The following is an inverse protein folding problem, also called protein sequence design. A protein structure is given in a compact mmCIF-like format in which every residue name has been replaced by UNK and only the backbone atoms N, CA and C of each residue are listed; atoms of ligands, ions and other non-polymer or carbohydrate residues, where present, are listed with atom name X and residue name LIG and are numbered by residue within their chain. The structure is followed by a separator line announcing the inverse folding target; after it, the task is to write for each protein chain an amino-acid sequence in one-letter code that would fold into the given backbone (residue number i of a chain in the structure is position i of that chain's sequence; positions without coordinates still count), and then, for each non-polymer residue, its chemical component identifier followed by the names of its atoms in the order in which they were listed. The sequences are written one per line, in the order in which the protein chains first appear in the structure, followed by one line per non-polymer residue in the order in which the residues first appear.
data_IF_915723886164
#
_entry.id   IF_915723886164
#
_cell.length_a   1.000
_cell.length_b   1.000
_cell.length_c   1.000
_cell.angle_alpha   90.00
_cell.angle_beta   90.00
_cell.angle_gamma   90.00
#
_symmetry.space_group_name_H-M   'P 1'
#
loop_
_entity.id
_entity.type
_entity.pdbx_description
1 polymer ?
#
# COMPACT_ATOMS: atom_id res chain seq x y z
N UNK A 1 -23.66 6.63 36.70
CA UNK A 1 -23.42 7.23 35.35
C UNK A 1 -23.55 5.51 34.66
N UNK A 2 -24.76 5.35 33.92
CA UNK A 2 -25.43 3.75 32.99
C UNK A 2 -24.29 3.88 32.04
N UNK A 3 -22.74 2.74 32.18
CA UNK A 3 -22.58 2.65 31.09
C UNK A 3 -23.02 2.68 30.04
N UNK A 4 -23.33 2.92 28.58
CA UNK A 4 -24.13 2.75 27.30
C UNK A 4 -23.40 1.57 26.38
N UNK A 5 -23.85 0.41 27.34
CA UNK A 5 -23.00 -0.69 26.41
C UNK A 5 -23.49 -1.03 25.20
N UNK A 6 -22.98 -0.63 23.68
CA UNK A 6 -23.57 -0.95 22.36
C UNK A 6 -24.00 -2.35 22.49
N UNK A 7 -25.27 -3.03 22.04
CA UNK A 7 -25.45 -4.51 21.95
C UNK A 7 -24.32 -4.92 20.85
N UNK A 8 -24.30 -5.69 21.27
CA UNK A 8 -23.53 -6.94 20.38
C UNK A 8 -23.55 -6.80 18.72
N UNK A 9 -23.14 -6.72 18.13
CA UNK A 9 -23.44 -7.02 16.45
C UNK A 9 -23.54 -8.66 15.98
N UNK A 10 -24.62 -8.83 15.78
CA UNK A 10 -25.37 -10.09 15.13
C UNK A 10 -24.35 -10.78 13.95
N UNK A 11 -24.04 -11.85 14.77
CA UNK A 11 -22.90 -12.59 13.60
C UNK A 11 -22.96 -11.84 12.50
N UNK A 12 -22.19 -11.54 11.18
CA UNK A 12 -22.35 -12.02 9.92
C UNK A 12 -22.83 -12.94 9.25
N UNK A 13 -23.97 -12.81 8.43
CA UNK A 13 -24.27 -14.02 7.38
C UNK A 13 -23.58 -14.49 6.30
N UNK A 14 -22.96 -16.05 6.39
CA UNK A 14 -21.89 -15.89 5.95
C UNK A 14 -22.09 -16.56 4.08
N UNK A 15 -23.04 -16.07 3.51
CA UNK A 15 -23.76 -16.11 2.52
C UNK A 15 -23.82 -14.35 1.37
N UNK A 16 -23.76 -13.77 2.60
CA UNK A 16 -23.94 -12.35 2.18
C UNK A 16 -23.13 -11.97 1.09
N UNK A 17 -23.17 -11.21 0.38
CA UNK A 17 -21.49 -10.12 -0.48
C UNK A 17 -20.64 -9.72 0.59
N UNK A 18 -21.11 -9.04 1.81
CA UNK A 18 -20.14 -8.62 2.43
C UNK A 18 -19.42 -9.22 3.49
N UNK A 19 -20.01 -10.12 3.44
CA UNK A 19 -19.17 -11.80 4.33
C UNK A 19 -17.71 -12.32 3.17
N UNK A 20 -18.42 -12.22 1.87
CA UNK A 20 -17.47 -12.47 1.12
C UNK A 20 -15.98 -11.96 0.67
N UNK A 21 -16.61 -11.04 0.52
CA UNK A 21 -16.00 -9.62 -0.12
C UNK A 21 -15.11 -9.82 1.29
N UNK A 22 -15.35 -9.57 2.42
CA UNK A 22 -14.30 -9.49 3.93
C UNK A 22 -13.03 -10.95 3.56
N UNK A 23 -14.05 -12.00 3.38
CA UNK A 23 -12.80 -13.10 3.30
C UNK A 23 -12.00 -13.20 2.46
N UNK A 24 -12.34 -12.38 0.98
CA UNK A 24 -11.17 -12.49 -0.30
C UNK A 24 -10.34 -11.64 0.10
N UNK A 25 -10.87 -10.19 0.93
CA UNK A 25 -10.14 -9.27 1.44
C UNK A 25 -8.73 -9.90 2.68
N UNK A 26 -9.13 -11.04 3.47
CA UNK A 26 -8.71 -10.87 4.69
C UNK A 26 -7.47 -12.19 4.17
N UNK A 27 -8.16 -13.04 3.07
CA UNK A 27 -7.56 -13.90 2.28
C UNK A 27 -5.84 -13.57 1.86
N UNK A 28 -6.17 -12.15 0.91
CA UNK A 28 -5.30 -11.26 0.18
C UNK A 28 -4.09 -11.45 1.01
N UNK A 29 -4.25 -10.79 2.49
CA UNK A 29 -3.16 -10.24 3.17
C UNK A 29 -2.65 -11.59 3.76
N UNK A 30 -3.52 -12.67 4.12
CA UNK A 30 -2.54 -13.87 4.59
C UNK A 30 -1.77 -14.35 3.28
N UNK A 31 -2.43 -14.73 2.56
CA UNK A 31 -1.64 -15.30 1.19
C UNK A 31 -0.12 -14.27 1.49
N UNK A 32 -0.07 -12.90 1.50
CA UNK A 32 1.33 -11.83 1.36
C UNK A 32 1.85 -12.62 2.41
N UNK A 33 1.66 -12.41 3.83
CA UNK A 33 2.05 -13.00 4.77
C UNK A 33 2.78 -14.64 4.76
N UNK A 34 2.18 -15.29 4.23
CA UNK A 34 2.83 -16.68 3.85
C UNK A 34 4.14 -16.89 2.83
N UNK A 35 3.80 -15.77 1.91
CA UNK A 35 4.45 -15.56 1.02
C UNK A 35 5.97 -14.98 1.61
N UNK A 36 5.96 -14.16 2.59
CA UNK A 36 7.21 -13.59 3.41
C UNK A 36 7.81 -14.61 4.51
N UNK A 37 6.63 -15.79 5.20
CA UNK A 37 6.83 -16.72 6.04
C UNK A 37 7.83 -17.67 5.01
N UNK A 38 7.41 -17.93 3.69
CA UNK A 38 8.57 -18.70 2.65
C UNK A 38 9.64 -18.00 2.52
N UNK A 39 10.33 -16.72 2.41
CA UNK A 39 10.91 -16.09 1.99
C UNK A 39 11.02 -15.61 1.05
N UNK A 40 9.73 -15.58 0.24
CA UNK A 40 9.39 -14.75 -1.16
C UNK A 40 9.75 -13.27 -0.82
N UNK A 41 10.23 -13.02 -1.49
CA UNK A 41 9.79 -10.90 -1.83
C UNK A 41 8.83 -10.43 -1.99
N UNK A 42 8.12 -9.38 -1.14
CA UNK A 42 7.03 -8.89 -1.62
C UNK A 42 7.28 -7.64 -1.16
N UNK A 43 6.39 -6.88 -2.41
CA UNK A 43 5.87 -5.22 -2.21
C UNK A 43 5.15 -4.21 -1.72
N UNK A 44 5.27 -3.44 -1.45
CA UNK A 44 4.12 -2.16 -1.00
C UNK A 44 3.57 -1.84 -2.14
N UNK A 45 2.72 -1.40 -2.48
CA UNK A 45 2.15 -0.88 -3.69
C UNK A 45 1.18 -0.20 -3.48
N UNK A 46 1.14 1.47 -4.30
CA UNK A 46 0.46 2.04 -4.43
C UNK A 46 -1.05 1.53 -4.83
N UNK A 47 -2.42 2.35 -4.74
CA UNK A 47 -3.14 1.95 -5.04
C UNK A 47 -3.61 2.25 -6.76
N UNK A 48 -3.00 3.10 -7.50
CA UNK A 48 -3.06 3.50 -8.88
C UNK A 48 -1.94 3.13 -9.76
N UNK A 49 -0.71 2.24 -8.89
CA UNK A 49 0.11 1.13 -9.70
C UNK A 49 -0.60 0.39 -10.17
N UNK A 50 -0.16 0.08 -11.71
CA UNK A 50 -0.27 -1.36 -12.16
C UNK A 50 -0.31 -2.78 -11.52
N UNK A 51 -1.50 -3.03 -10.95
CA UNK A 51 -1.06 -3.87 -10.12
C UNK A 51 -1.35 -5.35 -10.99
N UNK A 52 -1.55 -5.08 -12.11
CA UNK A 52 -1.59 -6.54 -13.39
C UNK A 52 0.25 -6.60 -13.39
N UNK A 53 1.03 -6.19 -13.30
CA UNK A 53 2.45 -5.96 -14.07
C UNK A 53 2.91 -7.12 -12.65
N UNK A 54 2.98 -7.02 -11.11
CA UNK A 54 3.56 -7.64 -9.96
C UNK A 54 2.41 -8.99 -10.38
N UNK A 55 1.16 -8.96 -10.80
CA UNK A 55 0.59 -10.29 -10.20
C UNK A 55 0.44 -10.81 -11.74
N UNK A 56 1.32 -10.38 -12.48
CA UNK A 56 1.52 -11.44 -13.79
C UNK A 56 2.94 -12.49 -13.62
N UNK A 57 4.01 -11.19 -12.74
CA UNK A 57 4.95 -12.07 -12.47
C UNK A 57 4.75 -12.89 -11.26
N UNK A 58 3.60 -12.89 -10.77
CA UNK A 58 3.38 -13.93 -9.50
C UNK A 58 4.41 -13.58 -8.35
N UNK A 59 4.32 -11.95 -8.22
CA UNK A 59 4.80 -11.18 -7.07
C UNK A 59 3.89 -10.96 -5.84
N UNK A 60 3.57 -11.24 -4.61
CA UNK A 60 2.80 -10.80 -3.77
C UNK A 60 2.81 -9.33 -3.22
N UNK A 61 2.15 -9.02 -3.44
CA UNK A 61 1.98 -6.94 -2.84
C UNK A 61 0.73 -7.00 -1.79
N UNK A 62 1.15 -5.83 -0.65
CA UNK A 62 0.33 -5.53 -0.28
C UNK A 62 -0.08 -3.54 -0.18
N UNK A 63 -1.14 -3.38 0.62
CA UNK A 63 -1.47 -1.89 0.24
C UNK A 63 -1.55 -1.15 1.69
N UNK A 64 -0.50 -0.38 1.41
CA UNK A 64 -0.37 0.71 2.49
C UNK A 64 -1.75 1.73 2.82
N UNK A 65 -2.27 2.12 1.71
CA UNK A 65 -3.17 2.70 2.12
C UNK A 65 -4.51 1.78 2.90
N UNK A 66 -4.74 0.84 2.01
CA UNK A 66 -6.11 0.39 2.60
C UNK A 66 -5.65 -0.61 4.18
N UNK A 67 -4.32 -0.70 4.69
CA UNK A 67 -3.83 -0.95 5.86
C UNK A 67 -4.35 0.10 6.78
N UNK A 68 -3.68 1.30 6.27
CA UNK A 68 -3.82 2.78 7.00
C UNK A 68 -5.12 2.97 7.11
N UNK A 69 -6.32 2.54 6.61
CA UNK A 69 -7.84 3.26 6.37
C UNK A 69 -8.18 1.91 7.37
N UNK A 70 -7.72 0.76 7.30
CA UNK A 70 -8.60 -0.34 8.22
C UNK A 70 -7.79 -0.09 9.64
N UNK A 71 -6.46 0.59 9.65
CA UNK A 71 -6.10 1.11 11.21
C UNK A 71 -7.13 2.15 11.52
N UNK A 72 -7.36 3.03 10.66
CA UNK A 72 -7.92 4.39 11.24
C UNK A 72 -9.58 4.13 11.80
N UNK A 73 -9.89 2.95 10.73
CA UNK A 73 -10.91 2.74 10.98
C UNK A 73 -11.53 1.75 12.23
N UNK A 74 -10.50 1.24 12.91
CA UNK A 74 -10.52 0.15 13.76
C UNK A 74 -10.05 1.08 15.13
N UNK A 75 -9.58 2.36 15.21
CA UNK A 75 -8.89 3.24 16.22
C UNK A 75 -7.62 3.49 16.53
N UNK A 76 -7.07 3.00 15.88
CA UNK A 76 -5.47 3.20 15.96
C UNK A 76 -4.59 4.44 15.29
N UNK A 77 -5.56 4.92 14.34
CA UNK A 77 -5.15 6.24 13.80
C UNK A 77 -4.22 7.46 14.21
N UNK A 78 -5.17 7.44 14.99
CA UNK A 78 -4.64 8.58 16.21
C UNK A 78 -3.07 8.61 16.30
N UNK A 79 -3.16 7.53 17.57
CA UNK A 79 -1.67 6.67 17.95
C UNK A 79 -0.29 7.19 17.33
N UNK A 80 -0.67 6.42 15.74
CA UNK A 80 -0.09 6.18 15.17
C UNK A 80 0.73 7.31 14.35
N UNK A 81 -0.40 8.22 14.29
CA UNK A 81 -0.32 9.67 13.70
C UNK A 81 0.69 10.56 14.24
N UNK A 82 0.62 10.61 15.97
CA UNK A 82 1.28 10.71 16.69
C UNK A 82 2.43 10.27 16.61
N UNK A 83 3.02 9.53 16.35
CA UNK A 83 4.52 8.45 16.12
C UNK A 83 4.95 9.15 15.30
N UNK A 84 4.48 9.40 13.71
CA UNK A 84 4.67 10.10 12.69
C UNK A 84 5.53 11.63 12.98
N UNK A 85 4.59 12.23 13.66
CA UNK A 85 4.88 13.58 14.07
C UNK A 85 5.54 14.04 15.04
N UNK A 86 6.02 12.72 16.06
CA UNK A 86 7.07 12.85 16.71
C UNK A 86 8.47 12.36 15.82
N UNK A 87 8.30 11.75 14.89
CA UNK A 87 9.46 11.92 14.09
C UNK A 87 9.51 12.89 13.43
N UNK A 88 8.74 14.18 13.23
CA UNK A 88 9.59 15.26 12.48
C UNK A 88 8.01 15.54 11.01
N UNK A 89 7.35 14.48 10.91
CA UNK A 89 6.39 15.19 9.81
C UNK A 89 4.90 15.59 10.31
N UNK A 90 4.64 16.55 9.34
CA UNK A 90 3.88 17.63 9.60
C UNK A 90 2.51 16.79 9.66
N UNK A 91 1.74 17.65 10.94
CA UNK A 91 -0.17 17.28 10.63
C UNK A 91 -0.55 17.39 9.70
N UNK A 92 -0.25 18.11 8.81
CA UNK A 92 -0.99 18.80 7.74
C UNK A 92 -0.95 18.03 6.41
N UNK A 93 0.35 16.57 6.23
CA UNK A 93 -0.05 15.72 5.73
C UNK A 93 -0.99 14.87 5.70
N UNK A 94 -1.06 14.14 4.32
CA UNK A 94 -2.16 12.83 4.23
C UNK A 94 -1.85 12.11 5.85
N UNK A 95 -3.14 11.49 6.38
CA UNK A 95 -3.43 10.56 7.95
C UNK A 95 -3.03 9.54 7.06
N UNK A 96 -2.88 9.03 5.76
CA UNK A 96 -2.93 7.31 5.67
C UNK A 96 -1.38 7.73 5.29
N UNK A 97 -0.58 8.30 5.33
CA UNK A 97 1.12 8.47 5.34
C UNK A 97 1.11 8.51 5.98
N UNK A 98 1.04 9.33 7.54
CA UNK A 98 1.67 9.69 8.89
C UNK A 98 1.63 8.20 9.37
N UNK A 99 0.02 7.30 9.18
CA UNK A 99 -0.50 6.06 9.29
C UNK A 99 0.94 4.81 9.41
N UNK A 100 0.97 4.90 7.64
CA UNK A 100 1.76 3.76 6.99
C UNK A 100 3.27 4.25 7.69
N UNK A 101 4.09 5.86 7.49
CA UNK A 101 5.02 5.55 8.18
C UNK A 101 5.40 5.31 9.26
N UNK A 102 4.37 5.62 10.22
CA UNK A 102 4.96 5.10 11.70
C UNK A 102 4.73 4.28 11.31
N UNK A 103 3.53 2.75 11.00
CA UNK A 103 3.84 1.87 10.94
C UNK A 103 5.18 0.72 10.22
N UNK A 104 6.08 1.55 9.62
CA UNK A 104 6.96 1.13 8.95
C UNK A 104 8.19 1.11 10.05
N UNK A 105 8.10 1.61 10.73
CA UNK A 105 9.01 2.11 12.00
C UNK A 105 8.24 0.81 13.26
N UNK A 106 7.19 1.24 14.13
CA UNK A 106 6.76 0.40 14.93
C UNK A 106 6.60 -0.39 14.70
N UNK A 107 6.51 -1.23 13.55
CA UNK A 107 5.73 -2.22 13.20
C UNK A 107 5.03 -3.61 13.63
N UNK A 108 4.23 -2.97 14.29
CA UNK A 108 3.39 -3.02 15.24
C UNK A 108 1.22 -2.63 14.83
N UNK A 109 0.79 -2.84 14.58
CA UNK A 109 -0.81 -2.20 14.70
C UNK A 109 -1.49 -3.64 14.80
N UNK A 110 -2.18 -3.43 16.42
CA UNK A 110 -2.68 -4.59 16.92
C UNK A 110 -4.31 -4.36 15.63
N UNK A 111 -4.27 -3.15 15.32
CA UNK A 111 -6.08 -2.84 14.50
C UNK A 111 -5.40 -3.61 13.26
N UNK A 112 -4.54 -3.47 12.73
CA UNK A 112 -4.38 -4.71 11.14
C UNK A 112 -2.57 -4.67 10.59
N UNK A 113 -1.92 -5.70 11.24
CA UNK A 113 -0.90 -6.03 10.80
C UNK A 113 -0.33 -6.18 9.42
N UNK A 114 0.43 -5.88 8.93
CA UNK A 114 1.05 -6.43 7.28
C UNK A 114 2.30 -6.57 7.36
N UNK A 115 3.01 -7.84 6.59
CA UNK A 115 4.35 -7.92 6.35
C UNK A 115 5.15 -6.47 5.85
N UNK A 116 6.78 -6.68 6.59
CA UNK A 116 7.42 -5.31 5.54
C UNK A 116 7.78 -5.64 4.37
N UNK A 117 8.07 -4.98 3.60
CA UNK A 117 8.11 -4.91 2.32
C UNK A 117 9.57 -5.86 1.60
N UNK A 118 10.01 -5.54 0.60
CA UNK A 118 11.52 -5.99 0.55
C UNK A 118 11.68 -4.88 -0.73
N UNK A 119 10.55 -4.26 -1.39
CA UNK A 119 10.36 -2.81 -2.19
C UNK A 119 8.97 -1.95 -2.18
N UNK A 120 8.91 -1.22 -2.78
CA UNK A 120 7.50 -0.17 -2.94
C UNK A 120 7.41 0.24 -4.56
N UNK A 121 6.17 0.25 -5.05
CA UNK A 121 5.80 0.34 -6.30
C UNK A 121 5.08 1.49 -5.99
N UNK A 122 5.56 2.77 -6.84
CA UNK A 122 4.13 3.76 -6.80
C UNK A 122 4.02 4.19 -8.08
N UNK A 123 3.45 4.99 -8.08
CA UNK A 123 2.78 6.12 -9.27
C UNK A 123 2.13 7.50 -9.20
N UNK A 124 3.00 8.72 -10.17
CA UNK A 124 2.57 9.85 -10.02
C UNK A 124 1.42 10.31 -9.69
N UNK A 125 0.48 10.20 -10.20
CA UNK A 125 -0.44 10.31 -11.24
C UNK A 125 -2.02 10.25 -9.85
N UNK A 126 -2.01 10.23 -9.15
CA UNK A 126 -2.79 10.24 -7.84
C UNK A 126 -2.71 11.51 -7.10
N UNK A 127 -2.05 12.30 -6.16
CA UNK A 127 -1.96 12.76 -5.36
C UNK A 127 -0.49 13.47 -5.02
N UNK A 128 0.02 14.97 -4.88
CA UNK A 128 1.35 14.84 -4.23
C UNK A 128 2.06 14.58 -3.23
N UNK A 129 1.10 14.01 -2.48
CA UNK A 129 1.60 13.34 -1.14
C UNK A 129 2.20 11.98 -1.55
N UNK A 130 1.59 11.11 -2.60
CA UNK A 130 1.68 9.95 -2.92
C UNK A 130 3.45 9.23 -3.02
N UNK A 131 4.59 10.24 -3.97
CA UNK A 131 5.61 10.02 -4.28
C UNK A 131 6.48 10.45 -3.24
N UNK A 132 6.69 11.50 -2.31
CA UNK A 132 6.93 11.53 -1.29
C UNK A 132 6.50 10.21 0.16
N UNK A 133 5.67 9.87 -0.06
CA UNK A 133 5.30 8.93 1.46
C UNK A 133 5.83 7.96 0.88
N UNK A 134 6.02 7.30 -0.39
CA UNK A 134 6.63 5.77 -0.83
C UNK A 134 7.84 6.10 -0.66
N UNK A 135 8.70 7.51 -1.64
CA UNK A 135 10.15 7.55 -1.38
C UNK A 135 10.91 7.88 0.67
N UNK A 136 10.04 8.35 1.56
CA UNK A 136 10.05 7.96 3.12
C UNK A 136 10.23 6.83 3.34
N UNK A 137 9.38 5.85 2.82
CA UNK A 137 9.26 4.70 3.33
C UNK A 137 10.74 3.62 2.76
N UNK A 138 10.75 3.81 1.07
CA UNK A 138 11.78 3.31 0.77
C UNK A 138 13.06 3.93 1.29
N UNK A 139 13.33 5.27 2.11
CA UNK A 139 14.56 5.94 2.67
C UNK A 139 14.28 4.88 3.94
N UNK A 140 13.79 5.07 4.86
CA UNK A 140 14.00 4.62 6.09
C UNK A 140 13.56 3.32 6.52
N UNK A 141 13.25 2.17 5.45
CA UNK A 141 13.88 0.88 5.38
C UNK A 141 14.41 0.25 4.30
N UNK A 142 15.51 1.18 3.72
CA UNK A 142 16.39 1.09 3.50
C UNK A 142 16.07 -0.15 1.68
N UNK A 143 15.21 0.68 1.33
CA UNK A 143 14.53 -0.61 0.07
C UNK A 143 14.56 0.18 -1.28
N UNK A 144 14.80 -0.67 -2.05
CA UNK A 144 14.43 0.08 -3.49
C UNK A 144 12.64 0.77 -3.40
N UNK A 145 12.96 1.62 -4.68
CA UNK A 145 11.49 1.87 -4.86
C UNK A 145 11.41 2.21 -6.62
N UNK A 146 10.54 1.58 -7.00
CA UNK A 146 10.34 1.78 -8.12
C UNK A 146 8.87 2.32 -8.74
N UNK A 147 9.33 3.73 -9.69
CA UNK A 147 8.12 4.40 -10.24
C UNK A 147 7.93 4.14 -11.07
N UNK A 148 6.85 4.46 -11.56
CA UNK A 148 5.91 4.50 -12.71
C UNK A 148 5.81 5.97 -13.03
N UNK A 149 6.74 6.52 -13.67
CA UNK A 149 5.75 8.44 -14.56
C UNK A 149 5.51 8.11 -15.14
N UNK A 150 4.41 9.41 -14.76
CA UNK A 150 2.78 9.55 -15.81
C UNK A 150 2.82 11.20 -15.88
N UNK A 151 2.77 11.53 -17.34
CA UNK A 151 3.30 13.04 -17.61
C UNK A 151 1.80 13.40 -17.45
N UNK A 152 1.75 14.72 -17.02
CA UNK A 152 0.77 15.94 -16.35
C UNK A 152 0.18 16.02 -18.36
N UNK A 153 -1.00 15.43 -18.90
CA UNK A 153 -1.62 15.79 -19.84
C UNK A 153 -2.73 17.23 -19.61
N UNK A 154 -2.61 18.08 -20.16
CA UNK A 154 -3.45 18.94 -19.97
C UNK A 154 -4.19 18.89 -20.73
N UNK A 155 -4.20 18.34 -22.38
CA UNK A 155 -4.86 18.21 -23.23
C UNK A 155 -5.81 17.03 -23.69
N UNK A 156 -6.98 17.16 -24.31
CA UNK A 156 -7.91 16.07 -24.82
C UNK A 156 -7.36 14.97 -25.79
N UNK A 157 -6.25 15.29 -26.28
CA UNK A 157 -5.54 14.55 -27.16
C UNK A 157 -4.33 13.60 -26.32
N UNK A 158 -3.80 12.45 -26.67
CA UNK A 158 -2.54 11.82 -26.21
C UNK A 158 -1.68 11.96 -27.48
N UNK A 159 -0.53 12.31 -27.15
CA UNK A 159 1.07 12.30 -28.26
C UNK A 159 1.09 10.62 -28.34
N UNK A 160 1.98 10.46 -29.48
CA UNK A 160 2.51 9.11 -29.54
C UNK A 160 3.79 9.28 -28.96
N UNK A 161 4.16 10.21 -28.51
CA UNK A 161 5.72 10.57 -27.52
C UNK A 161 4.72 10.26 -26.12
N UNK A 162 4.07 10.45 -25.71
CA UNK A 162 3.50 10.28 -23.76
C UNK A 162 3.07 9.08 -24.28
N UNK A 163 2.91 8.12 -25.11
CA UNK A 163 2.53 6.60 -25.52
C UNK A 163 3.48 6.14 -24.90
N UNK A 164 4.82 6.36 -25.80
CA UNK A 164 5.93 5.63 -26.16
C UNK A 164 6.19 5.98 -24.34
N UNK A 165 6.47 7.20 -24.04
CA UNK A 165 6.90 7.47 -22.96
C UNK A 165 6.63 6.53 -21.44
N UNK A 166 4.91 6.60 -21.42
CA UNK A 166 4.43 5.51 -20.71
C UNK A 166 4.92 4.01 -20.26
N UNK A 167 4.84 3.94 -21.90
CA UNK A 167 5.08 2.34 -22.57
C UNK A 167 6.48 1.72 -21.78
N UNK A 168 7.47 2.71 -21.81
CA UNK A 168 8.92 2.57 -21.58
C UNK A 168 8.71 2.78 -19.80
N UNK A 169 8.16 3.37 -19.28
CA UNK A 169 8.38 3.22 -17.78
C UNK A 169 8.10 1.80 -17.30
N UNK A 170 6.52 1.25 -18.06
CA UNK A 170 6.14 0.01 -17.78
C UNK A 170 7.13 -1.07 -17.69
N UNK A 171 8.04 -0.71 -19.20
CA UNK A 171 9.16 -2.06 -19.11
C UNK A 171 9.53 -2.00 -18.56
N UNK A 172 10.43 -0.93 -17.98
CA UNK A 172 11.91 -0.38 -16.91
C UNK A 172 10.92 -0.74 -15.67
N UNK A 173 9.25 -0.81 -14.98
CA UNK A 173 9.17 -1.21 -14.23
C UNK A 173 9.30 -2.96 -13.74
N UNK A 174 8.93 -3.39 -15.01
CA UNK A 174 8.94 -5.04 -15.21
C UNK A 174 10.42 -5.62 -15.00
N UNK A 175 11.13 -4.48 -15.70
CA UNK A 175 12.53 -5.19 -15.87
C UNK A 175 13.00 -5.17 -14.43
N UNK A 176 12.90 -4.39 -13.68
CA UNK A 176 13.50 -3.80 -12.32
C UNK A 176 12.70 -4.89 -11.35
N UNK A 177 11.67 -5.30 -11.21
CA UNK A 177 11.09 -6.23 -10.80
C UNK A 177 11.75 -7.41 -10.53
N UNK A 178 11.50 -8.14 -12.10
CA UNK A 178 12.45 -8.92 -12.38
C UNK A 178 14.10 -9.53 -11.72
N UNK A 179 14.55 -8.24 -12.20
CA UNK A 179 15.86 -8.21 -11.21
C UNK A 179 15.77 -8.18 -10.00
N UNK A 180 14.70 -7.78 -9.07
CA UNK A 180 14.79 -7.54 -7.79
C UNK A 180 14.55 -9.06 -7.24
N UNK A 181 13.49 -10.02 -7.80
CA UNK A 181 12.70 -10.84 -8.01
C UNK A 181 13.45 -12.37 -8.42
N UNK A 182 13.94 -12.18 -9.31
CA UNK A 182 14.24 -13.58 -10.39
C UNK A 182 13.44 -14.07 -10.53
N UNK A 183 11.74 -13.25 -10.69
CA UNK A 183 10.80 -14.22 -11.38
C UNK A 183 10.40 -13.38 -12.76
N UNK A 184 10.66 -13.65 -14.04
CA UNK A 184 9.94 -13.95 -15.45
C UNK A 184 8.84 -14.34 -16.02
#
# INVERSE_FOLDING_TARGET
MAENVKPARPAPDPNSAKYKLNQIAAKAYSDVQAAKERGEKIGWISSNFPVEIPETLGIPVCYPENQAAGIAARGGGVRLCEVAEGEGYSNDICAYARISMAYAQVKDAPEQNMPMPDFVLCCNNICNCMIKWYENLARDLDIPMILIDIPFNPDDEVSDAEVTYVKNQFWDAIHQLEELTGKK
#
